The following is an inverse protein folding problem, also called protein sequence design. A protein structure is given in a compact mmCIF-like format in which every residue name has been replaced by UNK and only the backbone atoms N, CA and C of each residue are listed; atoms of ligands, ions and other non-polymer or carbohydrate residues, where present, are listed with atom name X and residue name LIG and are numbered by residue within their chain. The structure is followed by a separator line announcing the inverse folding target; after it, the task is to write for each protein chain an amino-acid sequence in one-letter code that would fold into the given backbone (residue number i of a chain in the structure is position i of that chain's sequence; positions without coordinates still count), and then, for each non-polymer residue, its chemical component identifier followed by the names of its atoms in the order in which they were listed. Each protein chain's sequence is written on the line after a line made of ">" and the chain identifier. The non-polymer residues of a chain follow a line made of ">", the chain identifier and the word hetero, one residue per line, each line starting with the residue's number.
data_IF_256953447860
#
_entry.id   IF_256953447860
#
_cell.length_a   1.000
_cell.length_b   1.000
_cell.length_c   1.000
_cell.angle_alpha   90.00
_cell.angle_beta   90.00
_cell.angle_gamma   90.00
#
_symmetry.space_group_name_H-M   'P 1'
#
loop_
_entity.id
_entity.type
_entity.pdbx_description
1 polymer ?
#
# COMPACT_ATOMS: atom_id res chain seq x y z
N UNK A 1 -9.03 23.00 20.17
CA UNK A 1 -10.26 23.49 19.18
C UNK A 1 -9.98 24.92 18.57
N UNK A 2 -10.69 24.94 17.54
CA UNK A 2 -10.45 25.25 16.44
C UNK A 2 -10.19 27.29 16.52
N UNK A 3 -9.37 27.60 15.42
CA UNK A 3 -8.78 29.11 15.34
C UNK A 3 -10.57 29.82 15.03
N UNK A 4 -10.81 28.79 13.90
CA UNK A 4 -12.95 29.48 13.91
C UNK A 4 -13.61 29.77 14.88
N UNK A 5 -13.85 28.71 15.62
CA UNK A 5 -14.56 28.68 17.33
C UNK A 5 -13.97 30.21 17.96
N UNK A 6 -12.18 30.46 18.32
CA UNK A 6 -12.45 31.56 18.13
C UNK A 6 -12.09 33.10 18.35
N UNK A 7 -12.22 32.94 16.90
CA UNK A 7 -12.64 33.87 15.72
C UNK A 7 -14.45 34.14 16.25
N UNK A 8 -14.98 33.19 16.03
CA UNK A 8 -16.53 33.27 16.29
C UNK A 8 -17.29 33.56 17.35
N UNK A 9 -16.17 33.53 18.91
CA UNK A 9 -16.15 33.95 19.88
C UNK A 9 -16.01 35.53 20.21
N UNK A 10 -14.98 35.64 19.84
CA UNK A 10 -14.46 37.25 19.50
C UNK A 10 -15.75 38.10 18.74
N UNK A 11 -16.25 37.63 17.79
CA UNK A 11 -17.36 38.08 17.01
C UNK A 11 -18.44 38.07 17.31
N UNK A 12 -19.07 37.50 18.04
CA UNK A 12 -20.34 37.32 19.19
C UNK A 12 -19.82 37.99 20.54
N UNK A 13 -18.55 38.26 20.96
CA UNK A 13 -18.50 39.46 21.92
C UNK A 13 -18.63 40.76 21.64
N UNK A 14 -18.21 41.13 20.11
CA UNK A 14 -18.30 42.38 19.55
C UNK A 14 -19.77 42.51 19.11
N UNK A 15 -20.77 41.45 19.61
CA UNK A 15 -22.06 41.75 18.97
C UNK A 15 -22.22 41.76 17.28
N UNK A 16 -21.55 41.12 17.09
CA UNK A 16 -21.26 40.50 15.13
C UNK A 16 -20.85 42.18 14.32
N UNK A 17 -20.18 43.35 15.00
CA UNK A 17 -20.02 44.22 14.63
C UNK A 17 -19.00 43.91 13.04
N UNK A 18 -19.25 44.79 12.26
CA UNK A 18 -19.15 44.44 10.71
C UNK A 18 -17.45 44.51 10.94
N UNK A 19 -17.12 46.04 11.28
CA UNK A 19 -15.55 46.50 11.43
C UNK A 19 -14.85 45.34 12.29
N UNK A 20 -15.08 44.96 13.30
CA UNK A 20 -14.55 43.90 14.01
C UNK A 20 -14.57 42.21 13.09
N UNK A 21 -15.49 42.09 12.81
CA UNK A 21 -15.71 41.28 11.99
C UNK A 21 -14.91 41.25 10.79
N UNK A 22 -14.84 42.45 10.07
CA UNK A 22 -13.71 42.28 8.62
C UNK A 22 -12.41 42.24 9.27
N UNK A 23 -11.49 42.42 10.38
CA UNK A 23 -10.80 42.50 11.03
C UNK A 23 -10.01 41.08 11.66
N UNK A 24 -11.06 40.21 11.56
CA UNK A 24 -11.40 38.73 11.85
C UNK A 24 -11.04 38.01 10.39
N UNK A 25 -11.26 38.19 9.25
CA UNK A 25 -11.54 38.22 8.62
C UNK A 25 -13.03 37.19 8.15
N UNK A 26 -13.70 37.52 9.14
CA UNK A 26 -15.19 37.00 9.41
C UNK A 26 -16.56 37.73 8.54
N UNK A 27 -17.74 36.95 8.04
CA UNK A 27 -18.56 37.40 7.15
C UNK A 27 -19.46 37.89 8.51
N UNK A 28 -20.36 38.81 8.74
CA UNK A 28 -21.10 39.29 10.07
C UNK A 28 -22.24 39.05 9.72
N UNK A 29 -22.91 38.78 8.81
CA UNK A 29 -24.07 38.49 8.49
C UNK A 29 -24.13 36.65 8.50
N UNK A 30 -22.90 36.01 8.55
CA UNK A 30 -22.89 34.83 8.26
C UNK A 30 -23.23 34.25 10.02
N UNK A 31 -21.98 34.81 10.70
CA UNK A 31 -22.30 35.13 11.83
C UNK A 31 -23.12 34.74 12.91
N UNK A 32 -23.96 35.92 12.26
CA UNK A 32 -25.29 35.91 13.14
C UNK A 32 -26.78 34.54 12.75
N UNK A 33 -26.31 33.92 11.06
CA UNK A 33 -26.87 32.69 11.10
C UNK A 33 -26.66 31.95 12.07
N UNK A 34 -25.25 31.41 12.03
CA UNK A 34 -24.61 30.35 12.94
C UNK A 34 -25.01 30.88 14.24
N UNK A 35 -24.98 31.41 15.22
CA UNK A 35 -25.58 32.38 16.19
C UNK A 35 -26.79 31.65 16.20
N UNK A 36 -27.97 32.51 15.69
CA UNK A 36 -28.94 32.28 15.63
C UNK A 36 -29.26 30.19 15.63
N UNK A 37 -28.66 29.66 14.88
CA UNK A 37 -28.58 28.14 14.81
C UNK A 37 -28.35 27.56 15.96
N UNK A 38 -27.44 28.18 16.08
CA UNK A 38 -26.79 27.54 17.85
C UNK A 38 -27.75 27.77 18.75
N UNK A 39 -28.65 29.22 19.51
CA UNK A 39 -29.48 28.94 20.20
C UNK A 39 -31.12 28.58 20.13
N UNK A 40 -31.19 28.15 18.77
CA UNK A 40 -32.32 27.34 18.19
C UNK A 40 -31.97 26.05 18.53
N UNK A 41 -31.11 25.35 18.63
CA UNK A 41 -30.41 23.63 19.11
C UNK A 41 -30.44 24.02 20.21
N UNK A 42 -29.97 24.64 21.16
CA UNK A 42 -29.88 24.87 22.43
C UNK A 42 -31.14 24.68 23.00
N UNK A 43 -32.13 25.52 23.09
CA UNK A 43 -33.54 25.17 23.33
C UNK A 43 -34.18 24.27 22.90
N UNK A 44 -33.93 23.29 21.49
CA UNK A 44 -34.47 22.20 21.40
C UNK A 44 -33.96 20.98 22.20
N UNK A 45 -32.79 21.48 22.79
CA UNK A 45 -31.98 20.52 23.96
C UNK A 45 -32.15 20.56 25.02
N UNK A 46 -32.85 21.75 25.58
CA UNK A 46 -33.20 22.44 26.88
C UNK A 46 -34.70 21.49 27.33
N UNK A 47 -35.42 21.61 26.06
CA UNK A 47 -36.90 20.55 26.07
C UNK A 47 -36.45 19.11 26.31
N UNK A 48 -35.27 18.44 25.87
CA UNK A 48 -35.07 16.99 26.07
C UNK A 48 -34.50 17.04 27.59
N UNK A 49 -34.66 17.83 28.18
CA UNK A 49 -34.37 17.25 30.20
C UNK A 49 -32.62 16.91 30.27
N UNK A 50 -31.98 17.02 29.09
CA UNK A 50 -30.75 16.81 29.18
C UNK A 50 -29.63 18.51 29.81
N UNK A 51 -29.56 18.62 30.92
CA UNK A 51 -28.76 19.72 31.50
C UNK A 51 -27.27 20.55 30.38
N UNK A 52 -27.77 21.44 30.07
CA UNK A 52 -26.45 21.97 29.34
C UNK A 52 -25.53 22.24 30.30
N UNK A 53 -24.04 20.90 30.68
CA UNK A 53 -22.78 20.85 30.89
C UNK A 53 -21.84 22.00 30.73
N UNK A 54 -21.70 22.42 31.55
CA UNK A 54 -20.47 23.72 31.03
C UNK A 54 -19.12 22.75 30.37
N UNK A 55 -18.39 23.40 29.25
CA UNK A 55 -17.69 22.58 28.88
C UNK A 55 -16.35 22.07 30.23
N UNK A 56 -16.31 20.62 29.37
CA UNK A 56 -15.20 20.15 30.14
C UNK A 56 -13.80 20.37 29.60
N UNK A 57 -12.42 19.88 30.23
CA UNK A 57 -11.31 19.95 29.66
C UNK A 57 -11.52 18.91 28.31
N UNK A 58 -12.31 17.68 28.24
CA UNK A 58 -13.10 16.93 27.42
C UNK A 58 -13.69 17.01 26.15
N UNK A 59 -14.26 18.63 26.10
CA UNK A 59 -15.39 18.94 25.45
C UNK A 59 -15.03 18.62 24.14
N UNK A 60 -13.68 18.82 23.71
CA UNK A 60 -13.32 19.04 22.18
C UNK A 60 -13.13 17.52 21.57
N UNK A 61 -13.19 16.85 22.52
CA UNK A 61 -12.90 14.99 22.28
C UNK A 61 -14.02 14.53 22.06
N UNK A 62 -15.29 14.78 22.91
CA UNK A 62 -16.67 15.24 22.93
C UNK A 62 -17.42 15.44 21.56
N UNK A 63 -16.74 16.40 21.04
CA UNK A 63 -17.08 17.25 20.00
C UNK A 63 -16.25 16.03 18.90
N UNK A 64 -15.26 15.97 18.94
CA UNK A 64 -14.28 14.84 17.83
C UNK A 64 -15.10 13.78 17.45
N UNK A 65 -15.46 13.57 18.90
CA UNK A 65 -16.34 11.51 18.78
C UNK A 65 -17.72 11.78 18.20
N UNK A 66 -18.54 13.07 18.51
CA UNK A 66 -20.01 12.92 18.20
C UNK A 66 -19.75 13.41 16.62
N UNK A 67 -18.54 13.61 16.20
CA UNK A 67 -18.37 14.56 14.49
C UNK A 67 -17.93 13.09 13.78
N UNK A 68 -17.27 12.27 14.32
CA UNK A 68 -16.98 10.74 13.91
C UNK A 68 -17.98 9.73 14.11
N UNK A 69 -18.87 10.06 15.05
CA UNK A 69 -20.40 9.48 14.96
C UNK A 69 -21.23 9.56 13.93
N UNK A 70 -21.20 11.11 13.71
CA UNK A 70 -22.08 11.57 12.41
C UNK A 70 -22.03 11.42 11.36
N UNK A 71 -20.30 11.19 10.87
CA UNK A 71 -19.85 11.26 9.59
C UNK A 71 -19.02 10.46 9.58
N UNK A 72 -19.33 9.16 10.27
CA UNK A 72 -18.49 7.34 10.31
C UNK A 72 -17.79 7.53 8.52
N UNK A 73 -18.78 7.60 7.30
CA UNK A 73 -18.38 7.59 6.05
C UNK A 73 -17.44 8.47 5.93
N UNK A 74 -17.58 9.40 6.59
CA UNK A 74 -16.01 10.47 5.96
C UNK A 74 -14.68 10.29 6.48
N UNK A 75 -14.29 9.04 7.27
CA UNK A 75 -13.31 9.08 7.70
C UNK A 75 -12.42 9.14 6.90
N UNK A 76 -11.40 9.77 6.79
CA UNK A 76 -10.41 9.81 6.34
C UNK A 76 -8.57 9.43 6.60
N UNK A 77 -8.00 9.21 5.67
CA UNK A 77 -6.38 8.63 6.10
C UNK A 77 -5.41 9.88 5.03
N UNK A 78 -4.44 10.91 5.90
CA UNK A 78 -3.53 10.99 5.41
C UNK A 78 -2.37 10.13 5.28
N UNK A 79 -2.18 10.51 3.48
CA UNK A 79 -0.92 9.37 3.57
C UNK A 79 0.14 10.40 3.72
N UNK A 80 0.67 11.31 4.42
CA UNK A 80 1.84 11.54 4.92
C UNK A 80 1.48 13.07 5.19
N UNK A 81 2.67 13.22 6.22
CA UNK A 81 2.23 14.60 7.08
C UNK A 81 2.75 16.08 6.12
N UNK A 82 3.28 15.73 4.88
CA UNK A 82 3.93 16.76 4.23
C UNK A 82 3.27 16.92 2.59
N UNK A 83 2.55 15.77 2.84
CA UNK A 83 1.32 16.01 1.65
C UNK A 83 0.02 16.47 2.15
N UNK A 84 -1.11 16.52 1.01
CA UNK A 84 -2.62 16.79 1.60
C UNK A 84 -3.76 15.49 1.03
N UNK A 85 -2.93 14.39 0.17
CA UNK A 85 -3.45 13.72 -0.29
C UNK A 85 -3.84 12.60 0.87
N UNK A 86 -5.31 12.45 1.38
CA UNK A 86 -6.10 11.92 1.65
C UNK A 86 -6.49 10.24 1.06
N UNK A 87 -7.27 9.31 1.99
CA UNK A 87 -7.62 8.38 1.12
C UNK A 87 -9.05 8.21 2.09
N UNK A 88 -10.14 8.13 1.25
CA UNK A 88 -11.18 7.71 2.06
C UNK A 88 -12.16 5.97 1.64
N UNK A 89 -13.08 5.78 2.45
CA UNK A 89 -13.80 4.41 2.19
C UNK A 89 -14.23 4.35 0.75
N UNK A 90 -14.46 5.25 0.06
CA UNK A 90 -15.09 4.97 -1.55
C UNK A 90 -14.18 6.00 -2.14
N UNK A 91 -13.50 6.67 -1.95
CA UNK A 91 -12.46 7.47 -2.55
C UNK A 91 -10.93 7.42 -2.09
N UNK A 92 -9.95 6.69 -3.26
CA UNK A 92 -8.56 6.88 -2.80
C UNK A 92 -7.77 7.77 -3.32
N UNK A 93 -8.31 8.87 -4.06
CA UNK A 93 -7.61 10.84 -4.12
C UNK A 93 -8.37 11.61 -3.89
N UNK A 94 -8.62 12.10 -3.06
CA UNK A 94 -8.97 12.90 -1.91
C UNK A 94 -8.27 13.80 -1.46
N UNK A 95 -8.09 15.28 -1.78
CA UNK A 95 -7.39 16.47 -1.08
C UNK A 95 -7.98 16.84 0.33
N UNK A 96 -6.80 17.12 1.02
CA UNK A 96 -7.33 18.02 2.38
C UNK A 96 -7.21 19.00 1.52
N UNK A 97 -8.20 20.39 2.16
CA UNK A 97 -8.24 21.89 2.04
C UNK A 97 -6.79 22.28 2.63
N UNK A 98 -5.88 23.66 1.86
CA UNK A 98 -5.09 24.28 2.00
C UNK A 98 -5.03 24.48 3.60
N UNK A 99 -6.77 25.28 3.74
CA UNK A 99 -6.82 26.19 4.92
C UNK A 99 -7.48 25.62 6.18
N UNK A 100 -6.99 24.00 5.96
CA UNK A 100 -6.84 23.18 6.96
C UNK A 100 -6.16 23.50 8.53
N UNK A 101 -6.68 23.51 10.08
CA UNK A 101 -6.15 23.50 10.81
C UNK A 101 -5.71 22.31 11.72
N UNK A 102 -5.65 21.42 10.79
CA UNK A 102 -5.99 19.83 11.69
C UNK A 102 -4.45 19.31 12.06
N UNK A 103 -3.41 19.99 11.72
CA UNK A 103 -1.70 20.31 11.76
C UNK A 103 -1.55 18.63 11.25
N UNK A 104 -0.88 18.01 11.70
CA UNK A 104 -0.29 16.48 11.33
C UNK A 104 -0.94 15.40 11.52
N UNK A 105 -2.25 15.61 12.26
CA UNK A 105 -2.86 14.42 12.22
C UNK A 105 -3.35 13.54 11.12
N UNK A 106 -3.26 12.41 11.37
CA UNK A 106 -3.20 11.62 10.13
C UNK A 106 -4.85 10.71 9.71
N UNK A 107 -5.22 11.02 10.91
CA UNK A 107 -6.68 10.23 11.06
C UNK A 107 -7.75 11.40 11.08
N UNK A 108 -9.13 11.64 10.35
CA UNK A 108 -9.28 12.64 10.45
C UNK A 108 -10.81 12.33 9.73
N UNK A 109 -12.23 13.12 10.36
CA UNK A 109 -13.26 13.00 9.64
C UNK A 109 -13.46 14.35 9.28
N UNK A 110 -14.11 14.35 8.00
CA UNK A 110 -14.28 15.26 7.05
C UNK A 110 -15.55 16.01 6.57
N UNK A 111 -16.10 17.11 6.97
CA UNK A 111 -18.00 16.99 7.55
C UNK A 111 -18.22 17.31 5.87
N UNK A 112 -17.26 18.09 5.51
CA UNK A 112 -17.58 18.68 3.87
C UNK A 112 -16.29 18.30 2.85
N UNK A 113 -17.04 18.05 1.35
CA UNK A 113 -16.73 17.48 0.29
C UNK A 113 -16.82 17.95 -0.53
N UNK A 114 -15.99 18.34 -1.59
CA UNK A 114 -16.67 19.60 -2.90
C UNK A 114 -15.69 18.45 -4.08
N UNK A 115 -16.47 18.93 -5.43
CA UNK A 115 -15.33 17.79 -6.52
C UNK A 115 -15.26 19.57 -7.15
N UNK A 116 -14.02 19.61 -7.66
CA UNK A 116 -13.46 20.66 -8.26
C UNK A 116 -12.57 19.83 -9.34
N UNK A 117 -12.29 20.77 -10.93
CA UNK A 117 -12.01 20.54 -11.67
C UNK A 117 -10.28 20.62 -11.24
N UNK A 118 -9.10 20.07 -11.30
CA UNK A 118 -7.62 19.63 -11.10
C UNK A 118 -7.04 20.90 -12.67
N UNK A 119 -5.67 21.49 -11.93
CA UNK A 119 -5.38 21.88 -12.74
C UNK A 119 -4.79 20.72 -14.02
N UNK A 120 -4.35 20.72 -14.99
CA UNK A 120 -3.85 19.65 -15.91
C UNK A 120 -2.61 19.38 -15.12
N UNK A 121 -1.61 19.92 -14.30
CA UNK A 121 -0.45 19.51 -13.55
C UNK A 121 -0.69 18.78 -12.76
N UNK A 122 -1.74 18.76 -12.26
CA UNK A 122 -2.28 17.68 -11.08
C UNK A 122 -3.14 16.07 -11.90
N UNK A 123 -2.79 16.16 -12.63
CA UNK A 123 -3.49 14.85 -13.63
C UNK A 123 -4.46 15.06 -14.71
N UNK A 124 -5.08 16.22 -13.67
CA UNK A 124 -6.26 16.77 -14.54
C UNK A 124 -7.82 15.89 -14.10
N UNK A 125 -8.92 16.54 -14.55
CA UNK A 125 -10.29 15.65 -14.49
C UNK A 125 -10.72 16.56 -13.06
N UNK A 126 -11.44 15.47 -12.61
CA UNK A 126 -12.35 15.92 -11.30
C UNK A 126 -11.71 15.57 -10.02
N UNK A 127 -11.47 16.18 -9.33
CA UNK A 127 -10.90 15.78 -7.55
C UNK A 127 -11.87 16.01 -6.79
N UNK A 128 -11.62 15.00 -5.66
CA UNK A 128 -12.22 15.72 -4.01
C UNK A 128 -11.58 16.59 -3.81
N UNK A 129 -12.41 17.98 -2.83
CA UNK A 129 -11.76 18.47 -1.75
C UNK A 129 -12.39 18.07 -0.40
N UNK A 130 -11.86 17.61 0.68
CA UNK A 130 -12.15 17.61 1.66
C UNK A 130 -11.93 18.98 2.51
N UNK A 131 -12.64 19.47 3.31
CA UNK A 131 -12.84 20.65 4.34
C UNK A 131 -13.65 20.20 5.46
N UNK A 132 -13.06 21.62 6.57
CA UNK A 132 -13.81 20.80 8.02
C UNK A 132 -13.72 19.98 8.59
N UNK A 133 -12.19 19.43 8.28
CA UNK A 133 -11.99 18.30 8.77
C UNK A 133 -11.57 18.56 10.58
N UNK A 134 -11.77 17.16 10.96
CA UNK A 134 -11.55 17.20 13.12
C UNK A 134 -11.15 16.32 12.64
N UNK A 135 -9.99 16.46 13.41
CA UNK A 135 -8.60 15.34 13.74
C UNK A 135 -9.33 14.56 14.49
N UNK A 136 -8.93 12.58 14.74
CA UNK A 136 -9.61 12.30 15.30
C UNK A 136 -8.40 10.55 15.51
N UNK A 137 -8.45 10.53 17.42
CA UNK A 137 -7.75 9.75 17.80
C UNK A 137 -8.20 8.21 16.79
N UNK A 138 -7.34 7.46 16.13
CA UNK A 138 -7.89 5.74 15.91
C UNK A 138 -8.03 4.68 16.76
N UNK A 139 -8.14 5.02 18.11
CA UNK A 139 -8.12 4.33 19.30
C UNK A 139 -10.40 4.42 19.08
N UNK A 140 -10.49 5.90 18.85
CA UNK A 140 -12.17 5.84 19.29
C UNK A 140 -12.94 5.41 17.64
N UNK A 141 -12.13 4.94 17.21
CA UNK A 141 -12.48 4.44 15.51
C UNK A 141 -12.96 3.02 16.04
N UNK A 142 -12.36 2.35 16.84
CA UNK A 142 -12.33 0.80 17.08
C UNK A 142 -13.39 0.62 18.57
N UNK A 143 -13.56 1.46 19.73
CA UNK A 143 -14.48 1.72 20.33
C UNK A 143 -15.88 2.05 20.11
N UNK A 144 -15.99 3.04 18.93
CA UNK A 144 -17.14 3.32 18.82
C UNK A 144 -17.75 2.70 17.61
N UNK A 145 -16.82 1.83 16.51
CA UNK A 145 -17.07 0.66 15.66
C UNK A 145 -16.62 -0.41 15.86
N UNK A 146 -16.71 -1.26 16.77
CA UNK A 146 -15.91 -2.43 16.88
C UNK A 146 -16.24 -3.66 15.36
N UNK A 147 -17.26 -3.41 15.22
CA UNK A 147 -18.59 -4.64 14.34
C UNK A 147 -17.63 -3.87 12.76
N UNK A 148 -16.97 -2.98 12.63
CA UNK A 148 -16.46 -2.31 11.44
C UNK A 148 -15.31 -2.28 10.88
N UNK A 149 -14.57 -3.07 12.45
CA UNK A 149 -13.34 -2.54 12.30
C UNK A 149 -12.97 -4.14 12.45
N UNK A 150 -11.70 -4.44 11.82
CA UNK A 150 -11.26 -5.51 11.29
C UNK A 150 -9.59 -5.66 11.32
N UNK A 151 -8.55 -6.58 11.77
CA UNK A 151 -7.27 -6.83 11.49
C UNK A 151 -7.66 -8.00 10.43
N UNK A 152 -6.67 -7.15 9.80
CA UNK A 152 -5.58 -8.26 8.22
C UNK A 152 -4.34 -8.04 8.45
N UNK A 153 -3.86 -9.23 8.21
CA UNK A 153 -2.57 -9.77 7.82
C UNK A 153 -2.33 -9.90 6.22
N UNK A 154 -1.93 -9.17 6.04
CA UNK A 154 -0.80 -9.25 4.00
C UNK A 154 0.00 -9.52 3.88
N UNK A 155 0.93 -10.32 2.94
CA UNK A 155 2.13 -10.36 2.54
C UNK A 155 2.46 -9.46 1.59
N UNK A 156 3.25 -8.19 1.52
CA UNK A 156 3.24 -7.28 0.40
C UNK A 156 4.90 -7.29 0.33
N UNK A 157 4.86 -7.00 -1.11
CA UNK A 157 6.47 -6.75 -1.51
C UNK A 157 6.56 -5.22 -1.41
N UNK A 158 7.77 -4.72 -0.97
CA UNK A 158 8.91 -3.41 -0.31
C UNK A 158 9.37 -3.39 -1.53
N UNK A 159 9.22 -2.36 -2.59
CA UNK A 159 10.18 -2.07 -3.67
C UNK A 159 11.58 -1.06 -3.14
N UNK A 160 11.18 -0.66 -2.38
CA UNK A 160 12.71 -0.26 -1.96
C UNK A 160 13.21 -0.73 -0.53
N UNK A 161 13.03 -2.13 -0.03
CA UNK A 161 13.78 -2.43 0.80
C UNK A 161 14.21 -4.14 0.11
N UNK A 162 13.25 -4.40 -1.68
CA UNK A 162 13.68 -5.80 -2.23
C UNK A 162 12.94 -6.96 -1.46
N UNK A 163 12.33 -7.35 -0.30
CA UNK A 163 11.24 -7.79 0.19
C UNK A 163 10.04 -7.87 0.15
N UNK A 164 9.97 -9.38 0.45
CA UNK A 164 8.38 -9.58 1.12
C UNK A 164 7.80 -9.22 3.11
N UNK A 165 7.34 -8.03 3.00
CA UNK A 165 6.82 -8.18 4.50
C UNK A 165 5.44 -8.53 4.97
N UNK A 166 5.45 -8.62 6.03
CA UNK A 166 4.20 -9.05 6.25
C UNK A 166 3.29 -7.22 6.90
N UNK A 167 2.32 -6.77 6.69
CA UNK A 167 1.59 -5.76 6.93
C UNK A 167 0.40 -6.41 7.96
N UNK A 168 -0.02 -6.06 9.38
CA UNK A 168 -0.75 -6.17 10.36
C UNK A 168 -1.07 -4.42 9.88
N UNK A 169 -2.67 -4.88 9.93
CA UNK A 169 -3.19 -3.02 10.22
C UNK A 169 -4.78 -3.86 10.93
N UNK A 170 -5.17 -2.70 11.61
CA UNK A 170 -6.52 -2.75 11.79
C UNK A 170 -7.59 -1.96 10.58
N UNK A 171 -8.49 -2.01 10.27
CA UNK A 171 -8.70 -1.81 8.96
C UNK A 171 -10.30 -0.94 9.52
N UNK A 172 -10.66 0.26 8.90
CA UNK A 172 -12.02 0.59 8.79
C UNK A 172 -12.24 0.36 7.36
N UNK A 173 -13.44 -0.77 7.19
CA UNK A 173 -13.74 -0.67 5.63
C UNK A 173 -12.44 -1.01 4.97
N UNK A 174 -12.03 -0.23 4.09
CA UNK A 174 -11.08 0.01 3.34
C UNK A 174 -9.94 0.45 3.69
N UNK A 175 -9.80 1.14 4.87
CA UNK A 175 -8.72 2.18 5.56
C UNK A 175 -8.13 1.43 6.42
N UNK A 176 -6.62 1.22 6.40
CA UNK A 176 -5.65 0.71 7.14
C UNK A 176 -5.50 1.55 8.54
N UNK A 177 -5.73 2.01 9.10
CA UNK A 177 -5.37 2.85 10.66
C UNK A 177 -4.28 2.68 10.94
N UNK A 178 -3.62 1.53 11.44
CA UNK A 178 -2.24 1.69 12.20
C UNK A 178 -1.58 0.37 11.80
N UNK A 179 -1.12 0.86 10.23
CA UNK A 179 -0.25 -0.58 9.62
C UNK A 179 1.26 -0.93 10.57
N UNK A 180 1.02 -1.94 10.85
CA UNK A 180 2.74 -2.62 11.24
C UNK A 180 3.52 -3.64 10.58
N UNK A 181 4.47 -3.04 9.73
CA UNK A 181 5.20 -3.97 9.02
C UNK A 181 6.26 -4.83 9.79
N UNK A 182 6.43 -6.20 9.50
CA UNK A 182 6.81 -6.74 9.88
C UNK A 182 7.52 -7.83 9.22
N UNK A 183 8.78 -8.76 9.49
CA UNK A 183 9.29 -9.94 8.90
C UNK A 183 8.20 -10.78 8.89
N UNK A 184 7.86 -11.62 7.81
CA UNK A 184 7.12 -12.55 7.12
C UNK A 184 7.24 -13.78 8.44
N UNK A 185 5.67 -14.17 9.13
CA UNK A 185 5.53 -15.61 9.72
C UNK A 185 5.57 -16.39 8.54
N UNK A 186 4.77 -16.24 7.78
CA UNK A 186 4.51 -17.50 6.74
C UNK A 186 5.40 -17.22 5.33
N UNK A 187 6.96 -17.66 5.85
CA UNK A 187 8.25 -17.87 4.85
C UNK A 187 7.69 -18.36 3.48
N UNK A 188 6.88 -19.68 3.41
CA UNK A 188 6.62 -20.46 2.23
C UNK A 188 6.01 -18.94 1.50
N UNK A 189 4.94 -18.85 1.92
CA UNK A 189 4.00 -17.57 1.54
C UNK A 189 4.91 -16.19 0.79
N UNK A 190 5.58 -16.28 1.57
CA UNK A 190 6.70 -15.15 1.02
C UNK A 190 7.54 -15.56 0.09
N UNK A 191 8.12 -16.35 -0.16
CA UNK A 191 9.29 -17.23 -1.19
C UNK A 191 8.20 -17.34 -2.21
N UNK A 192 7.06 -17.61 -2.20
CA UNK A 192 6.27 -18.08 -3.40
C UNK A 192 5.82 -16.64 -4.36
N UNK A 193 5.60 -15.51 -3.52
CA UNK A 193 5.92 -13.86 -3.94
C UNK A 193 6.99 -13.61 -4.77
N UNK A 194 8.02 -14.22 -4.43
CA UNK A 194 9.48 -13.62 -4.60
C UNK A 194 9.61 -14.59 -6.23
N UNK A 195 9.31 -15.60 -5.93
CA UNK A 195 9.24 -16.30 -7.21
C UNK A 195 8.35 -16.59 -8.46
N UNK A 196 7.59 -16.11 -7.92
CA UNK A 196 5.97 -15.40 -9.59
C UNK A 196 7.12 -13.99 -9.35
N UNK A 197 7.61 -13.51 -8.93
CA UNK A 197 8.45 -12.22 -9.31
C UNK A 197 9.57 -12.62 -10.34
N UNK A 198 10.41 -13.44 -9.85
CA UNK A 198 11.39 -14.13 -10.75
C UNK A 198 10.53 -14.56 -11.92
N UNK A 199 9.66 -15.25 -12.37
CA UNK A 199 8.87 -15.69 -13.21
C UNK A 199 8.00 -14.69 -14.31
N UNK A 200 7.66 -13.97 -13.49
CA UNK A 200 7.03 -12.06 -13.99
C UNK A 200 8.51 -11.85 -14.95
N UNK A 201 9.72 -12.05 -14.64
CA UNK A 201 10.95 -11.33 -15.50
C UNK A 201 11.12 -10.01 -14.50
N UNK A 202 10.74 -9.92 -12.97
CA UNK A 202 10.61 -8.55 -12.12
C UNK A 202 11.77 -8.17 -11.51
N UNK A 203 12.18 -9.66 -11.22
CA UNK A 203 14.00 -10.46 -10.72
C UNK A 203 14.42 -10.90 -11.68
N UNK A 204 15.77 -10.67 -11.10
CA UNK A 204 16.69 -11.64 -12.18
C UNK A 204 17.86 -12.14 -11.47
N UNK A 205 18.13 -13.37 -11.50
CA UNK A 205 19.47 -13.56 -10.27
C UNK A 205 20.78 -13.10 -10.59
N UNK A 206 21.56 -12.57 -10.01
CA UNK A 206 23.35 -12.33 -10.59
C UNK A 206 24.11 -13.13 -10.92
N UNK A 207 23.58 -14.25 -10.81
CA UNK A 207 24.76 -15.48 -11.24
C UNK A 207 24.05 -16.28 -12.35
N UNK A 208 23.03 -15.85 -13.05
CA UNK A 208 22.79 -16.17 -14.58
C UNK A 208 23.94 -16.13 -15.48
N UNK A 209 24.14 -16.83 -15.83
CA UNK A 209 25.37 -16.77 -17.06
C UNK A 209 25.19 -17.62 -18.26
N UNK A 210 26.10 -17.50 -18.96
CA UNK A 210 26.14 -17.84 -20.59
C UNK A 210 26.12 -19.70 -20.37
N UNK A 211 26.95 -19.69 -19.49
CA UNK A 211 26.87 -21.32 -19.16
C UNK A 211 25.04 -22.10 -18.49
N UNK A 212 24.66 -21.36 -18.03
CA UNK A 212 22.84 -21.55 -17.48
C UNK A 212 22.36 -21.73 -18.57
N UNK A 213 22.78 -20.58 -19.81
CA UNK A 213 22.28 -20.49 -21.16
C UNK A 213 22.00 -21.97 -21.93
N UNK A 214 23.63 -21.50 -22.02
CA UNK A 214 23.90 -22.78 -22.90
C UNK A 214 23.52 -24.31 -22.34
N UNK A 215 23.25 -24.80 -20.62
CA UNK A 215 22.93 -25.98 -20.20
C UNK A 215 21.46 -25.78 -21.01
N UNK A 216 20.79 -25.08 -20.97
CA UNK A 216 19.00 -24.92 -20.73
C UNK A 216 19.11 -25.24 -22.27
N UNK A 217 19.77 -24.43 -23.11
CA UNK A 217 19.81 -25.24 -24.70
C UNK A 217 19.82 -26.24 -25.36
N UNK A 218 21.11 -26.86 -24.66
CA UNK A 218 21.49 -28.58 -25.12
C UNK A 218 20.80 -29.35 -24.03
N UNK A 219 19.96 -29.14 -22.98
CA UNK A 219 18.73 -30.03 -22.54
C UNK A 219 17.51 -30.12 -23.19
N UNK A 220 17.15 -29.06 -23.85
CA UNK A 220 16.23 -29.09 -24.62
C UNK A 220 16.07 -29.73 -25.67
N UNK A 221 17.39 -29.52 -26.70
CA UNK A 221 17.69 -30.36 -27.68
C UNK A 221 17.39 -31.63 -27.68
N UNK A 222 18.60 -32.08 -26.55
CA UNK A 222 18.60 -33.42 -26.35
C UNK A 222 16.78 -34.04 -25.91
N UNK A 223 16.15 -33.18 -25.04
CA UNK A 223 15.16 -33.86 -24.54
C UNK A 223 13.72 -33.63 -26.64
N UNK A 224 14.33 -32.58 -27.01
CA UNK A 224 13.44 -33.32 -28.23
C UNK A 224 14.16 -33.56 -29.16
N UNK A 225 15.39 -34.15 -29.54
CA UNK A 225 16.02 -35.27 -30.17
C UNK A 225 15.18 -36.94 -29.84
N UNK A 226 15.08 -37.06 -27.93
CA UNK A 226 15.22 -38.40 -27.75
C UNK A 226 14.33 -38.38 -26.80
N UNK A 227 12.64 -37.79 -27.05
CA UNK A 227 11.62 -37.28 -26.85
C UNK A 227 11.11 -39.23 -25.86
N UNK A 228 11.36 -40.21 -26.16
CA UNK A 228 11.09 -41.07 -25.44
C UNK A 228 11.97 -41.62 -23.95
N UNK A 229 12.96 -40.73 -23.92
CA UNK A 229 13.49 -40.23 -22.86
C UNK A 229 12.37 -39.55 -21.32
N UNK A 230 11.65 -38.79 -22.06
CA UNK A 230 10.99 -37.68 -21.39
C UNK A 230 12.28 -37.14 -20.45
N UNK A 231 13.04 -36.55 -20.81
CA UNK A 231 14.20 -35.38 -20.07
C UNK A 231 12.94 -34.11 -19.45
N UNK A 232 13.73 -33.68 -18.32
CA UNK A 232 13.08 -32.22 -18.29
C UNK A 232 13.10 -31.26 -19.16
N UNK A 233 12.18 -30.51 -19.57
CA UNK A 233 12.19 -29.43 -20.98
C UNK A 233 12.97 -28.18 -20.53
N UNK A 234 12.50 -27.54 -19.31
CA UNK A 234 12.59 -26.10 -18.68
C UNK A 234 11.44 -25.53 -19.02
N UNK A 235 10.58 -26.20 -19.76
CA UNK A 235 9.54 -24.89 -19.93
C UNK A 235 8.91 -24.24 -18.81
N UNK A 236 8.35 -23.28 -18.58
CA UNK A 236 7.73 -22.34 -17.43
C UNK A 236 7.71 -22.68 -16.51
N UNK A 237 6.52 -23.85 -16.52
CA UNK A 237 6.41 -24.40 -15.44
C UNK A 237 7.34 -24.95 -14.59
N UNK A 238 8.12 -25.90 -15.21
CA UNK A 238 9.48 -26.58 -14.95
C UNK A 238 10.60 -25.23 -14.22
N UNK A 239 10.31 -24.40 -15.23
CA UNK A 239 11.20 -23.12 -14.43
C UNK A 239 11.11 -22.71 -12.75
N UNK A 240 9.52 -22.54 -13.08
CA UNK A 240 8.72 -22.16 -11.99
C UNK A 240 9.70 -22.84 -10.65
N UNK A 241 9.23 -24.25 -10.69
CA UNK A 241 9.45 -24.98 -9.50
C UNK A 241 11.23 -24.94 -9.32
N UNK A 242 12.39 -25.12 -10.10
CA UNK A 242 13.34 -24.20 -10.05
C UNK A 242 13.74 -23.29 -9.55
N UNK A 243 12.90 -22.14 -9.83
CA UNK A 243 13.24 -20.83 -8.82
C UNK A 243 12.74 -20.58 -7.74
N UNK A 244 11.30 -21.69 -7.14
CA UNK A 244 10.95 -21.92 -6.30
C UNK A 244 11.78 -22.50 -4.74
N UNK A 245 12.90 -23.39 -5.66
CA UNK A 245 13.76 -24.23 -5.01
C UNK A 245 15.10 -23.19 -4.52
N UNK A 246 15.71 -22.35 -5.76
CA UNK A 246 16.39 -21.80 -5.73
C UNK A 246 16.32 -20.49 -4.27
N UNK A 247 14.84 -19.64 -4.23
CA UNK A 247 14.49 -19.04 -3.57
C UNK A 247 14.50 -19.42 -2.21
N UNK A 248 13.99 -20.88 -1.93
CA UNK A 248 13.64 -21.64 -0.41
C UNK A 248 12.81 -20.91 0.38
N UNK A 249 13.07 -20.23 1.55
CA UNK A 249 12.76 -20.02 2.46
C UNK A 249 12.38 -18.35 2.60
N UNK A 250 13.07 -17.66 1.63
CA UNK A 250 13.82 -16.19 1.55
C UNK A 250 12.36 -15.28 1.69
N UNK A 251 12.62 -14.34 2.55
CA UNK A 251 11.84 -13.27 2.25
C UNK A 251 12.40 -11.62 1.78
N UNK A 252 13.55 -11.53 1.90
CA UNK A 252 14.00 -10.79 0.91
C UNK A 252 15.01 -11.29 -0.39
N UNK A 253 15.02 -10.77 -1.88
CA UNK A 253 15.70 -10.68 -2.39
C UNK A 253 17.05 -11.07 -2.33
N UNK A 254 17.96 -10.12 -1.71
CA UNK A 254 19.21 -10.14 -1.58
C UNK A 254 19.64 -11.77 -0.76
N UNK A 255 19.30 -12.27 -0.19
CA UNK A 255 19.05 -13.58 0.18
C UNK A 255 19.13 -14.99 -0.44
N UNK A 256 18.50 -14.43 -1.66
CA UNK A 256 18.69 -15.51 -3.07
C UNK A 256 19.18 -14.82 -4.17
N UNK A 257 19.30 -13.78 -4.59
CA UNK A 257 19.65 -13.44 -5.90
C UNK A 257 21.23 -13.67 -6.64
N UNK A 258 21.71 -14.29 -5.57
CA UNK A 258 23.64 -14.46 -5.74
C UNK A 258 23.73 -16.38 -5.83
N UNK A 259 22.16 -17.09 -5.51
CA UNK A 259 22.38 -18.31 -5.43
C UNK A 259 22.86 -19.18 -6.71
N UNK A 260 23.67 -20.54 -6.88
CA UNK A 260 24.37 -20.67 -7.91
C UNK A 260 23.33 -21.56 -8.91
N UNK A 261 22.58 -20.96 -9.85
CA UNK A 261 21.49 -21.12 -10.64
C UNK A 261 21.63 -22.44 -11.92
N UNK A 262 22.82 -22.31 -11.95
CA UNK A 262 23.51 -23.53 -13.01
C UNK A 262 23.52 -24.74 -11.93
N UNK A 263 24.13 -24.72 -11.22
CA UNK A 263 23.96 -26.06 -9.93
C UNK A 263 22.51 -26.14 -9.95
N UNK A 264 21.35 -25.18 -9.32
CA UNK A 264 20.23 -25.89 -9.31
C UNK A 264 19.53 -26.49 -10.71
N UNK A 265 19.83 -25.55 -11.45
CA UNK A 265 19.50 -25.64 -13.29
C UNK A 265 19.87 -27.91 -13.28
N UNK A 266 21.16 -27.77 -12.68
CA UNK A 266 21.85 -29.18 -13.38
C UNK A 266 20.60 -30.44 -12.50
N UNK A 267 20.83 -29.98 -10.93
CA UNK A 267 20.28 -30.77 -10.16
C UNK A 267 18.73 -30.96 -10.36
N UNK A 268 18.17 -29.93 -10.83
CA UNK A 268 16.52 -30.43 -11.30
C UNK A 268 16.34 -31.82 -12.52
N UNK A 269 17.69 -32.38 -12.76
CA UNK A 269 18.06 -33.39 -13.56
C UNK A 269 18.59 -34.76 -12.75
N UNK A 270 18.01 -35.61 -12.97
CA UNK A 270 18.84 -37.14 -12.31
C UNK A 270 20.54 -37.40 -12.43
N UNK A 271 21.44 -37.47 -12.22
CA UNK A 271 22.80 -37.79 -12.72
C UNK A 271 22.88 -38.59 -14.19
N UNK A 272 22.00 -39.47 -14.05
CA UNK A 272 22.26 -40.50 -15.45
C UNK A 272 21.89 -39.29 -16.70
N UNK A 273 20.62 -38.60 -16.29
CA UNK A 273 20.19 -37.54 -17.20
C UNK A 273 21.14 -36.35 -17.65
N UNK A 274 21.89 -35.65 -16.90
CA UNK A 274 22.67 -34.81 -16.53
C UNK A 274 24.13 -35.47 -17.81
N UNK A 275 24.55 -36.64 -17.37
CA UNK A 275 25.08 -37.70 -18.47
C UNK A 275 24.95 -37.70 -19.70
N UNK A 276 23.64 -38.37 -19.92
CA UNK A 276 23.09 -38.40 -21.11
C UNK A 276 23.30 -37.02 -22.20
N UNK A 277 22.46 -35.98 -21.27
CA UNK A 277 23.04 -34.51 -21.98
C UNK A 277 24.13 -34.02 -21.97
N UNK A 278 25.30 -34.35 -21.43
CA UNK A 278 26.75 -34.30 -21.69
C UNK A 278 27.30 -34.71 -22.55
N UNK A 279 26.80 -36.25 -23.21
CA UNK A 279 27.27 -37.30 -24.11
C UNK A 279 26.73 -36.67 -25.60
N UNK A 280 25.48 -36.56 -25.33
CA UNK A 280 24.67 -35.97 -26.88
C UNK A 280 24.34 -35.00 -27.02
N UNK A 281 24.88 -33.76 -26.69
CA UNK A 281 24.83 -32.77 -26.88
C UNK A 281 26.25 -32.19 -25.93
N UNK A 282 27.59 -32.31 -26.12
CA UNK A 282 28.42 -31.66 -25.86
C UNK A 282 29.10 -30.50 -25.86
N UNK A 283 29.50 -29.50 -24.96
CA UNK A 283 29.64 -28.19 -24.80
C UNK A 283 30.83 -27.67 -25.94
N UNK A 284 31.51 -29.36 -26.16
CA UNK A 284 32.98 -28.54 -27.31
C UNK A 284 32.87 -30.23 -27.84
N UNK A 285 33.20 -30.06 -29.10
CA UNK A 285 34.02 -31.01 -30.07
C UNK A 285 35.33 -30.98 -29.90
N UNK A 286 36.17 -32.23 -30.04
CA UNK A 286 37.51 -32.19 -30.39
C UNK A 286 37.72 -32.41 -32.19
N UNK A 287 38.15 -31.01 -33.29
CA UNK A 287 38.77 -31.52 -34.51
C UNK A 287 39.64 -32.28 -34.20
N UNK A 288 39.78 -32.78 -35.61
CA UNK A 288 41.65 -33.68 -35.89
C UNK A 288 42.70 -33.24 -35.63
N UNK A 289 43.00 -31.71 -35.64
CA UNK A 289 43.58 -30.79 -34.77
C UNK A 289 44.25 -31.07 -33.78
N UNK A 290 43.07 -31.51 -32.23
CA UNK A 290 43.26 -31.08 -31.16
C UNK A 290 42.62 -30.25 -30.50
N UNK A 291 42.01 -29.14 -30.92
CA UNK A 291 41.38 -28.05 -31.00
C UNK A 291 40.30 -28.24 -30.59
N UNK A 292 39.72 -28.15 -29.18
CA UNK A 292 38.37 -27.84 -28.90
C UNK A 292 37.43 -26.56 -29.34
N UNK A 293 36.39 -27.13 -29.96
CA UNK A 293 35.65 -25.76 -30.90
C UNK A 293 34.01 -26.23 -29.64
N UNK A 294 34.05 -24.77 -29.67
CA UNK A 294 32.38 -24.73 -28.62
C UNK A 294 31.38 -25.28 -29.28
N UNK A 295 30.33 -26.03 -29.20
CA UNK A 295 29.17 -26.15 -29.67
C UNK A 295 27.57 -25.00 -29.35
N UNK A 296 27.40 -23.95 -30.17
CA UNK A 296 26.00 -23.47 -30.00
C UNK A 296 24.78 -24.04 -30.29
N UNK A 297 23.94 -24.38 -29.16
CA UNK A 297 22.74 -25.62 -29.69
C UNK A 297 21.51 -24.46 -30.00
N UNK A 298 20.60 -24.96 -30.69
CA UNK A 298 19.25 -24.38 -30.26
C UNK A 298 18.39 -25.03 -30.89
N UNK A 299 17.22 -24.65 -30.10
CA UNK A 299 15.89 -25.08 -30.63
C UNK A 299 15.76 -24.84 -32.55
N UNK A 300 14.89 -26.09 -32.92
CA UNK A 300 14.40 -25.86 -34.43
C UNK A 300 13.33 -24.97 -34.74
#
# INVERSE_FOLDING_TARGET
>A
VGVRERAFDAARRARFDAGRCAELGLHPGACRDVDRAARQYARIIERFHNPVRPPSSTADAELARSVLVGYADHVALRRGVDNRTCEMERRRRVVLDRDTAVGDSQVLVAVEAREVEAPRAAGGGVHTVISLATAVDPEWIVELFPDRVESRVQLVWDEQEAAVVEVEALHFGALALQSVQRVPRDRASAAQILTARVVAGQLRFDSWSAAADAWLARSRCVAEWFAHRRLLTYDSDDLAVVYGEIVGDATRWSAARRAPVLDHLRNAMSWSDQQFVEQNAPERIRLPSGHGMKIAYTLG
#
